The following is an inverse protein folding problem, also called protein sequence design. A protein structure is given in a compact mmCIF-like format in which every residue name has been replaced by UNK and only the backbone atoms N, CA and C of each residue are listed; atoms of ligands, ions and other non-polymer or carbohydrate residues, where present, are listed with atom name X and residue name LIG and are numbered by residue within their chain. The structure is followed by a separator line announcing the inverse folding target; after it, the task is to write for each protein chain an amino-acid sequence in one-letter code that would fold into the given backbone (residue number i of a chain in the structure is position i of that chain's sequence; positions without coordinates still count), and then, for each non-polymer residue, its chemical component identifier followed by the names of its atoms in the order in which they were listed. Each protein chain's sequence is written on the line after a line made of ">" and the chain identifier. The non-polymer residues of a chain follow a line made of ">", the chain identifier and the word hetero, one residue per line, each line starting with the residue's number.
data_IF_493363780701
#
_entry.id   IF_493363780701
#
_cell.length_a   1.000
_cell.length_b   1.000
_cell.length_c   1.000
_cell.angle_alpha   90.00
_cell.angle_beta   90.00
_cell.angle_gamma   90.00
#
_symmetry.space_group_name_H-M   'P 1'
#
loop_
_entity.id
_entity.type
_entity.pdbx_description
1 polymer ?
#
# COMPACT_ATOMS: atom_id res chain seq x y z
N UNK A 1 -0.83 -22.27 -12.54
CA UNK A 1 0.57 -21.12 -12.53
C UNK A 1 1.18 -21.82 -11.65
N UNK A 2 0.95 -23.01 -10.79
CA UNK A 2 1.67 -23.92 -10.12
C UNK A 2 2.57 -24.83 -10.73
N UNK A 3 1.97 -24.85 -11.86
CA UNK A 3 2.95 -26.33 -13.29
C UNK A 3 3.59 -25.34 -13.96
N UNK A 4 3.67 -24.15 -13.85
CA UNK A 4 4.41 -23.09 -15.02
C UNK A 4 5.63 -21.97 -14.99
N UNK A 5 5.37 -21.70 -13.19
CA UNK A 5 6.38 -21.00 -12.58
C UNK A 5 7.16 -22.39 -12.18
N UNK A 6 6.77 -23.46 -11.86
CA UNK A 6 8.04 -24.78 -11.82
C UNK A 6 8.91 -24.66 -12.98
N UNK A 7 8.24 -23.82 -14.42
CA UNK A 7 9.42 -24.43 -15.20
C UNK A 7 10.25 -23.01 -15.48
N UNK A 8 9.77 -21.92 -14.88
CA UNK A 8 10.66 -20.57 -15.19
C UNK A 8 11.35 -20.42 -14.03
N UNK A 9 10.79 -21.01 -12.52
CA UNK A 9 11.32 -20.74 -11.69
C UNK A 9 11.94 -22.04 -10.95
N UNK A 10 13.84 -20.93 -10.54
CA UNK A 10 14.70 -22.20 -10.38
C UNK A 10 14.23 -22.97 -8.55
N UNK A 11 14.54 -24.14 -8.01
CA UNK A 11 14.49 -25.09 -6.87
C UNK A 11 13.93 -24.20 -6.21
N UNK A 12 14.30 -22.65 -6.07
CA UNK A 12 14.47 -21.87 -4.92
C UNK A 12 13.18 -20.47 -4.89
N UNK A 13 12.38 -20.84 -5.88
CA UNK A 13 11.56 -19.93 -6.11
C UNK A 13 10.24 -20.03 -5.03
N UNK A 14 9.95 -20.96 -4.80
CA UNK A 14 8.97 -21.28 -3.61
C UNK A 14 9.45 -20.69 -2.37
N UNK A 15 10.25 -21.15 -2.00
CA UNK A 15 10.71 -20.31 -0.42
C UNK A 15 10.46 -18.81 -1.01
N UNK A 16 10.91 -18.00 -2.09
CA UNK A 16 10.72 -16.52 -1.97
C UNK A 16 9.56 -16.23 -2.02
N UNK A 17 8.47 -17.02 -2.68
CA UNK A 17 6.94 -16.81 -2.90
C UNK A 17 6.47 -16.53 -1.54
N UNK A 18 6.78 -17.37 -0.80
CA UNK A 18 6.44 -18.14 0.33
C UNK A 18 6.57 -16.43 1.37
N UNK A 19 7.62 -16.09 1.42
CA UNK A 19 8.06 -14.74 2.08
C UNK A 19 7.34 -14.09 1.78
N UNK A 20 7.08 -13.71 0.32
CA UNK A 20 6.11 -12.42 0.12
C UNK A 20 4.98 -12.20 0.26
N UNK A 21 4.58 -13.62 0.36
CA UNK A 21 3.03 -14.02 1.00
C UNK A 21 2.91 -13.89 2.71
N UNK A 22 3.89 -14.70 2.88
CA UNK A 22 3.69 -14.11 4.33
C UNK A 22 3.38 -12.56 5.32
N UNK A 23 5.06 -12.22 4.82
CA UNK A 23 5.13 -10.85 5.65
C UNK A 23 4.74 -9.46 4.59
N UNK A 24 4.91 -9.40 3.15
CA UNK A 24 4.79 -8.39 2.24
C UNK A 24 3.05 -8.35 2.13
N UNK A 25 2.59 -9.45 1.03
CA UNK A 25 1.30 -9.89 0.62
C UNK A 25 0.67 -9.72 2.05
N UNK A 26 0.85 -10.30 3.02
CA UNK A 26 0.29 -11.49 4.23
C UNK A 26 -0.09 -9.54 5.24
N UNK A 27 0.76 -10.34 6.42
CA UNK A 27 1.03 -9.26 7.51
C UNK A 27 1.58 -7.34 7.45
N UNK A 28 1.91 -7.23 6.27
CA UNK A 28 2.24 -6.09 5.91
C UNK A 28 0.80 -5.39 5.38
N UNK A 29 0.07 -6.31 4.52
CA UNK A 29 -1.44 -5.85 4.22
C UNK A 29 -2.06 -5.79 5.24
N UNK A 30 -2.05 -6.63 5.82
CA UNK A 30 -2.83 -7.01 6.76
C UNK A 30 -2.95 -5.51 8.38
N UNK A 31 -1.93 -5.23 8.66
CA UNK A 31 -1.55 -4.07 9.15
C UNK A 31 -2.23 -2.82 8.59
N UNK A 32 -1.52 -2.60 7.03
CA UNK A 32 -2.15 -1.82 6.91
C UNK A 32 -3.56 -1.60 6.21
N UNK A 33 -4.44 -2.77 6.52
CA UNK A 33 -5.67 -2.79 6.86
C UNK A 33 -6.07 -2.27 7.86
N UNK A 34 -5.71 -2.45 9.05
CA UNK A 34 -5.90 -1.83 10.31
C UNK A 34 -6.07 -0.52 10.56
N UNK A 35 -4.80 0.13 10.18
CA UNK A 35 -4.26 1.61 10.14
C UNK A 35 -5.71 2.03 9.47
N UNK A 36 -6.20 1.62 8.30
CA UNK A 36 -7.08 2.49 7.56
C UNK A 36 -8.38 2.42 8.12
N UNK A 37 -8.59 0.93 8.96
CA UNK A 37 -9.72 1.22 9.63
C UNK A 37 -9.68 2.37 10.47
N UNK A 38 -8.65 2.23 11.33
CA UNK A 38 -8.06 3.58 12.12
C UNK A 38 -8.46 4.88 11.91
N UNK A 39 -8.27 5.36 10.23
CA UNK A 39 -8.55 6.44 9.28
C UNK A 39 -10.29 6.57 9.24
N UNK A 40 -10.59 6.15 9.56
CA UNK A 40 -11.86 5.74 8.92
C UNK A 40 -12.13 5.22 7.91
N UNK A 41 -11.28 4.58 7.02
CA UNK A 41 -11.78 4.06 5.55
C UNK A 41 -11.83 2.69 5.60
N UNK A 42 -13.52 2.68 5.59
CA UNK A 42 -14.06 1.04 6.07
C UNK A 42 -13.51 0.37 4.68
N UNK A 43 -13.69 0.92 3.47
CA UNK A 43 -13.54 -0.02 2.51
C UNK A 43 -11.78 -0.21 2.00
N UNK A 44 -11.02 0.31 2.50
CA UNK A 44 -9.36 0.27 2.05
C UNK A 44 -9.05 -0.84 3.49
N UNK A 45 -9.55 -0.29 4.58
CA UNK A 45 -9.30 -1.26 5.92
C UNK A 45 -9.91 -2.55 5.67
N UNK A 46 -10.72 -2.82 5.31
CA UNK A 46 -11.71 -4.50 5.29
C UNK A 46 -11.09 -4.71 4.03
N UNK A 47 -11.24 -4.71 3.12
CA UNK A 47 -10.23 -4.96 1.47
C UNK A 47 -8.46 -5.82 2.01
N UNK A 48 -7.63 -4.82 2.66
CA UNK A 48 -6.25 -4.87 3.30
C UNK A 48 -6.40 -5.74 3.80
N UNK A 49 -7.11 -5.59 5.01
CA UNK A 49 -6.87 -6.57 6.20
C UNK A 49 -7.37 -8.40 5.77
N UNK A 50 -8.41 -8.05 4.74
CA UNK A 50 -9.14 -9.44 4.57
C UNK A 50 -7.95 -10.19 3.72
N UNK A 51 -7.56 -9.34 2.51
CA UNK A 51 -6.12 -10.09 1.73
C UNK A 51 -5.14 -10.11 2.09
N UNK A 52 -4.64 -9.55 3.31
CA UNK A 52 -3.54 -9.76 4.45
C UNK A 52 -3.36 -11.40 4.70
N UNK A 53 -5.04 -11.04 5.50
CA UNK A 53 -5.19 -12.71 5.99
C UNK A 53 -5.45 -13.44 4.80
N UNK A 54 -5.81 -13.46 3.27
CA UNK A 54 -5.81 -14.29 2.92
C UNK A 54 -4.34 -14.72 2.12
N UNK A 55 -3.14 -14.54 1.96
CA UNK A 55 -2.17 -14.51 1.83
C UNK A 55 -1.57 -15.12 3.05
N UNK A 56 -1.56 -14.83 4.08
CA UNK A 56 -1.00 -16.09 5.24
C UNK A 56 -1.89 -17.02 5.60
N UNK A 57 -3.49 -17.30 5.46
CA UNK A 57 -3.73 -18.51 5.01
C UNK A 57 -3.44 -19.14 4.01
N UNK A 58 -2.94 -18.90 2.74
CA UNK A 58 -2.74 -19.47 1.74
C UNK A 58 -1.01 -20.37 1.82
N UNK A 59 -0.02 -18.91 2.62
CA UNK A 59 1.09 -19.71 2.97
C UNK A 59 1.23 -20.75 4.00
N UNK A 60 0.23 -21.02 5.08
CA UNK A 60 0.22 -21.90 5.70
C UNK A 60 -0.18 -23.23 5.13
N UNK A 61 -0.98 -22.78 4.25
CA UNK A 61 -1.91 -24.18 3.50
C UNK A 61 -0.75 -24.68 3.23
N UNK A 62 -0.26 -24.20 1.92
CA UNK A 62 0.97 -24.22 0.86
C UNK A 62 2.06 -25.15 1.64
N UNK A 63 2.58 -23.90 2.34
CA UNK A 63 3.83 -24.60 3.53
C UNK A 63 3.39 -26.09 4.22
N UNK A 64 2.17 -26.24 4.88
CA UNK A 64 1.88 -27.36 5.60
C UNK A 64 1.88 -28.75 4.22
N UNK A 65 1.24 -28.45 3.35
CA UNK A 65 1.36 -29.43 2.24
C UNK A 65 2.62 -29.98 1.60
N UNK A 66 4.09 -29.21 1.54
CA UNK A 66 4.76 -29.06 1.14
C UNK A 66 5.61 -30.18 2.45
N UNK A 67 5.35 -29.51 3.56
CA UNK A 67 6.29 -30.09 4.72
C UNK A 67 5.79 -31.14 5.23
N UNK A 68 4.57 -31.31 5.20
CA UNK A 68 3.83 -32.53 5.73
C UNK A 68 2.65 -33.51 5.05
N UNK A 69 3.07 -33.30 3.88
CA UNK A 69 2.25 -34.09 2.73
C UNK A 69 1.47 -34.90 3.33
N UNK A 70 2.22 -36.10 4.17
CA UNK A 70 1.08 -37.41 4.44
C UNK A 70 -0.05 -37.04 5.47
N UNK A 71 0.34 -35.94 5.95
CA UNK A 71 -1.12 -35.48 7.07
C UNK A 71 -1.57 -34.33 6.71
N UNK A 72 -1.56 -33.87 5.59
CA UNK A 72 -2.27 -32.67 5.10
C UNK A 72 -2.20 -32.83 3.17
N UNK A 73 -3.08 -33.58 2.87
CA UNK A 73 -3.09 -33.18 1.29
C UNK A 73 -4.59 -32.54 1.14
N UNK A 74 -4.21 -31.56 0.62
CA UNK A 74 -5.49 -30.69 -0.09
C UNK A 74 -6.56 -31.35 -1.40
N UNK A 75 -7.58 -31.81 -0.69
CA UNK A 75 -8.40 -31.42 -1.57
C UNK A 75 -8.44 -30.73 -2.82
N UNK A 76 -9.03 -30.81 -3.94
CA UNK A 76 -9.41 -30.68 -5.01
C UNK A 76 -10.06 -29.84 -5.05
N UNK A 77 -11.30 -30.04 -4.35
CA UNK A 77 -12.89 -29.67 -3.93
C UNK A 77 -12.38 -28.51 -2.56
N UNK A 78 -11.69 -28.29 -1.98
CA UNK A 78 -11.31 -27.70 -0.96
C UNK A 78 -10.40 -26.36 -1.37
N UNK A 79 -9.59 -26.66 -2.08
CA UNK A 79 -9.06 -25.34 -3.09
C UNK A 79 -9.78 -25.17 -4.03
N UNK A 80 -10.83 -25.16 -4.25
CA UNK A 80 -11.79 -24.78 -5.86
C UNK A 80 -12.46 -23.75 -4.37
N UNK A 81 -13.22 -24.88 -3.49
CA UNK A 81 -13.71 -23.97 -2.46
C UNK A 81 -13.43 -22.50 -1.81
N UNK A 82 -12.10 -22.73 -1.75
CA UNK A 82 -11.11 -21.63 -1.46
C UNK A 82 -11.19 -19.83 -2.29
N UNK A 83 -10.74 -20.98 -3.01
CA UNK A 83 -10.62 -19.59 -4.02
C UNK A 83 -12.25 -18.97 -4.63
N UNK A 84 -12.91 -19.97 -4.76
CA UNK A 84 -14.71 -19.85 -5.42
C UNK A 84 -14.99 -18.95 -4.36
N UNK A 85 -15.26 -18.66 -3.00
CA UNK A 85 -15.48 -17.98 -2.16
C UNK A 85 -14.78 -16.80 -1.88
N UNK A 86 -13.86 -16.67 -2.08
CA UNK A 86 -12.66 -15.73 -2.27
C UNK A 86 -13.13 -14.37 -3.96
N UNK A 87 -13.55 -15.10 -4.62
CA UNK A 87 -14.16 -14.98 -6.04
C UNK A 87 -15.25 -13.99 -5.77
N UNK A 88 -16.38 -14.42 -4.49
CA UNK A 88 -17.70 -13.75 -4.65
C UNK A 88 -17.26 -13.24 -3.63
N UNK A 89 -16.27 -13.12 -2.26
CA UNK A 89 -16.19 -11.37 -1.59
C UNK A 89 -15.58 -10.54 -2.43
N UNK A 90 -14.47 -11.03 -3.50
CA UNK A 90 -14.14 -9.80 -4.39
C UNK A 90 -14.68 -9.09 -5.40
N UNK A 91 -15.88 -10.39 -5.70
CA UNK A 91 -16.83 -9.53 -6.00
C UNK A 91 -17.78 -8.63 -5.60
N UNK A 92 -18.02 -8.69 -4.36
CA UNK A 92 -18.75 -7.51 -3.54
C UNK A 92 -17.89 -6.52 -3.16
N UNK A 93 -16.67 -6.19 -3.26
CA UNK A 93 -15.73 -5.16 -3.38
C UNK A 93 -15.83 -4.70 -4.68
N UNK A 94 -15.68 -5.47 -5.68
CA UNK A 94 -15.82 -4.93 -7.01
C UNK A 94 -16.69 -3.57 -7.35
N UNK A 95 -17.90 -4.23 -6.87
CA UNK A 95 -19.06 -3.73 -6.73
C UNK A 95 -18.90 -2.31 -6.58
N UNK A 96 -18.74 -2.18 -5.26
CA UNK A 96 -18.01 -0.98 -4.21
C UNK A 96 -17.30 -0.28 -4.94
N UNK A 97 -16.02 -0.54 -5.80
CA UNK A 97 -15.55 0.13 -6.38
C UNK A 97 -15.55 1.17 -7.94
N UNK A 98 -17.20 0.37 -7.94
CA UNK A 98 -17.64 1.23 -9.23
C UNK A 98 -18.34 2.79 -9.57
N UNK A 99 -18.08 3.20 -8.05
CA UNK A 99 -17.85 4.49 -7.10
C UNK A 99 -16.84 5.17 -7.08
N UNK A 100 -15.48 4.34 -6.65
CA UNK A 100 -14.46 4.63 -6.11
C UNK A 100 -13.33 5.46 -7.50
N UNK A 101 -12.79 4.30 -8.01
CA UNK A 101 -11.71 5.00 -9.25
C UNK A 101 -11.36 3.96 -10.00
N UNK A 102 -10.98 3.88 -10.99
CA UNK A 102 -10.53 3.18 -12.23
C UNK A 102 -9.77 2.43 -11.93
N UNK A 103 -8.27 2.74 -10.99
CA UNK A 103 -7.32 2.03 -10.32
C UNK A 103 -7.91 0.49 -10.15
N UNK A 104 -8.71 0.87 -8.99
CA UNK A 104 -9.21 -0.07 -8.09
C UNK A 104 -10.25 -1.00 -8.84
N UNK A 105 -11.36 -0.29 -9.62
CA UNK A 105 -11.72 -1.35 -10.91
C UNK A 105 -10.97 -2.50 -10.95
N UNK A 106 -10.08 -1.92 -11.43
CA UNK A 106 -9.02 -3.07 -12.91
C UNK A 106 -8.55 -3.60 -11.84
N UNK A 107 -8.14 -3.47 -10.58
CA UNK A 107 -7.42 -4.31 -9.63
C UNK A 107 -8.68 -5.63 -9.04
N UNK A 108 -9.95 -5.31 -8.82
CA UNK A 108 -10.89 -5.73 -8.39
C UNK A 108 -11.97 -6.53 -9.73
N UNK A 109 -11.69 -6.14 -10.75
CA UNK A 109 -12.50 -7.20 -11.65
C UNK A 109 -11.90 -7.81 -12.11
N UNK A 110 -10.27 -7.47 -12.53
CA UNK A 110 -9.02 -8.54 -12.91
C UNK A 110 -8.98 -9.67 -11.84
N UNK A 111 -9.16 -8.90 -10.35
CA UNK A 111 -8.79 -10.26 -9.50
C UNK A 111 -9.80 -11.30 -9.28
N UNK A 112 -11.06 -10.68 -9.18
CA UNK A 112 -12.48 -11.73 -9.29
C UNK A 112 -12.57 -12.65 -10.17
N UNK A 113 -12.16 -12.43 -11.71
CA UNK A 113 -11.23 -13.56 -12.62
C UNK A 113 -10.38 -14.45 -12.62
N UNK A 114 -9.49 -13.79 -11.79
CA UNK A 114 -8.02 -14.69 -11.45
C UNK A 114 -8.75 -15.77 -10.31
N UNK A 115 -9.29 -15.16 -9.47
CA UNK A 115 -10.10 -16.31 -8.49
C UNK A 115 -10.91 -17.46 -9.09
N UNK A 116 -11.80 -16.67 -9.86
CA UNK A 116 -12.58 -18.07 -10.60
C UNK A 116 -11.78 -19.06 -11.77
N UNK A 117 -10.63 -18.08 -12.02
CA UNK A 117 -10.32 -18.91 -13.09
C UNK A 117 -9.15 -19.95 -11.96
N UNK A 118 -8.85 -19.60 -10.78
CA UNK A 118 -8.08 -20.43 -10.25
C UNK A 118 -8.80 -21.77 -9.72
N UNK A 119 -10.01 -21.08 -9.04
CA UNK A 119 -10.78 -22.21 -8.87
C UNK A 119 -11.17 -23.48 -9.87
N UNK A 120 -11.57 -22.92 -11.27
CA UNK A 120 -11.42 -23.67 -12.07
C UNK A 120 -10.58 -24.41 -12.72
N UNK A 121 -9.28 -23.65 -12.50
CA UNK A 121 -7.71 -24.35 -12.68
C UNK A 121 -7.28 -25.92 -11.84
N UNK A 122 -8.25 -25.83 -10.84
CA UNK A 122 -8.14 -27.13 -9.90
C UNK A 122 -8.63 -28.47 -10.86
N UNK A 123 -9.42 -28.24 -11.97
CA UNK A 123 -9.98 -29.20 -13.00
C UNK A 123 -9.64 -28.85 -14.27
N UNK A 124 -9.33 -27.84 -14.58
CA UNK A 124 -8.50 -27.99 -15.83
C UNK A 124 -7.06 -26.76 -16.34
N UNK A 125 -6.25 -27.35 -16.54
CA UNK A 125 -4.89 -26.87 -16.52
C UNK A 125 -4.81 -25.18 -17.29
N UNK A 126 -5.81 -25.22 -18.93
CA UNK A 126 -5.82 -24.17 -19.44
C UNK A 126 -6.18 -22.26 -18.57
N UNK A 127 -7.05 -23.02 -17.43
CA UNK A 127 -7.62 -22.32 -16.50
C UNK A 127 -6.83 -21.61 -15.59
N UNK A 128 -6.10 -22.53 -14.74
CA UNK A 128 -4.61 -22.35 -14.31
C UNK A 128 -3.76 -21.76 -14.94
N UNK A 129 -3.69 -21.83 -15.97
CA UNK A 129 -2.47 -20.93 -16.70
C UNK A 129 -3.04 -19.41 -17.26
N UNK A 130 -4.27 -19.62 -17.66
CA UNK A 130 -5.27 -17.86 -17.91
C UNK A 130 -5.10 -17.70 -16.59
N UNK A 131 -5.31 -18.41 -15.12
CA UNK A 131 -5.22 -16.97 -13.81
C UNK A 131 -3.96 -16.72 -13.63
N UNK A 132 -2.76 -17.64 -14.24
CA UNK A 132 -1.47 -16.98 -13.73
C UNK A 132 -1.35 -15.44 -14.56
N UNK A 133 -1.24 -15.46 -15.65
CA UNK A 133 -1.51 -14.43 -16.67
C UNK A 133 -2.13 -13.34 -16.25
N UNK A 134 -3.54 -12.82 -15.89
CA UNK A 134 -4.20 -12.30 -15.35
C UNK A 134 -4.02 -11.92 -14.13
N UNK A 135 -3.38 -13.03 -12.96
CA UNK A 135 -3.28 -12.23 -11.76
C UNK A 135 -1.62 -11.28 -11.97
N UNK A 136 -0.91 -11.87 -12.95
CA UNK A 136 0.18 -11.46 -12.86
C UNK A 136 -0.11 -9.64 -13.38
N UNK A 137 -1.42 -9.98 -14.33
CA UNK A 137 -1.47 -8.68 -14.62
C UNK A 137 -2.26 -7.57 -13.59
N UNK A 138 -3.19 -8.31 -12.92
CA UNK A 138 -3.72 -8.10 -11.13
C UNK A 138 -2.87 -7.38 -10.11
N UNK A 139 -1.81 -8.11 -10.16
CA UNK A 139 -0.72 -7.72 -8.92
C UNK A 139 -0.21 -6.33 -9.81
N UNK A 140 0.29 -6.02 -11.14
CA UNK A 140 1.38 -5.23 -11.75
C UNK A 140 0.25 -3.85 -12.22
N UNK A 141 -1.37 -4.17 -12.18
CA UNK A 141 -2.03 -2.78 -11.91
C UNK A 141 -2.42 -2.52 -9.95
N UNK A 142 -2.31 -2.95 -9.35
CA UNK A 142 -2.00 -3.19 -7.73
C UNK A 142 -0.93 -2.22 -7.49
N UNK A 143 0.54 -2.60 -8.07
CA UNK A 143 1.64 -1.52 -7.82
C UNK A 143 1.18 -0.07 -8.69
N UNK A 144 1.22 -0.58 -9.67
CA UNK A 144 0.79 0.97 -10.43
C UNK A 144 -0.08 1.97 -9.56
N UNK A 145 -1.47 1.56 -9.34
CA UNK A 145 -2.37 1.85 -8.30
C UNK A 145 -1.61 2.37 -7.27
N UNK A 146 -0.76 1.67 -6.34
CA UNK A 146 -0.39 2.21 -5.38
C UNK A 146 0.87 3.59 -5.55
N UNK A 147 1.41 3.58 -6.86
CA UNK A 147 2.20 4.61 -7.32
C UNK A 147 1.97 5.61 -7.28
N UNK A 148 0.29 5.25 -8.14
CA UNK A 148 -0.39 6.14 -8.57
C UNK A 148 -0.91 7.36 -7.44
N UNK A 149 -1.66 6.56 -6.47
CA UNK A 149 -1.54 7.07 -5.14
C UNK A 149 -0.99 7.79 -4.24
N UNK A 150 0.33 7.07 -4.29
CA UNK A 150 1.85 8.08 -3.63
C UNK A 150 1.74 9.00 -4.58
N UNK A 151 2.41 9.25 -6.23
CA UNK A 151 2.78 10.14 -6.48
C UNK A 151 1.62 11.66 -6.41
N UNK A 152 -0.05 11.33 -6.57
CA UNK A 152 -0.57 12.09 -6.49
C UNK A 152 -0.56 12.82 -4.78
N UNK A 153 -0.80 11.90 -3.73
CA UNK A 153 -0.33 12.16 -2.50
C UNK A 153 0.70 13.48 -2.53
N UNK A 154 2.34 13.06 -3.00
CA UNK A 154 2.93 13.76 -2.29
C UNK A 154 3.59 14.32 -3.66
N UNK A 155 3.11 14.34 -4.83
CA UNK A 155 3.76 15.43 -5.87
C UNK A 155 2.50 15.98 -6.39
N UNK A 156 1.24 15.70 -6.20
CA UNK A 156 0.26 16.14 -7.25
C UNK A 156 -0.25 15.65 -8.51
N UNK A 157 0.34 14.69 -8.81
CA UNK A 157 -0.07 14.43 -10.31
C UNK A 157 -0.74 13.44 -10.34
N UNK A 158 -1.81 13.84 -10.99
CA UNK A 158 -2.70 12.78 -11.88
C UNK A 158 -3.09 11.97 -12.32
N UNK A 159 -2.24 10.43 -11.97
CA UNK A 159 -2.05 10.02 -12.86
C UNK A 159 -3.33 9.03 -13.29
N UNK A 160 -3.39 8.70 -15.09
CA UNK A 160 -4.52 7.41 -15.64
C UNK A 160 -5.32 6.60 -14.18
N UNK A 161 -6.80 6.81 -14.54
CA UNK A 161 -7.55 5.98 -13.43
C UNK A 161 -7.68 6.23 -12.04
N UNK A 162 -6.69 7.65 -11.56
CA UNK A 162 -7.05 7.88 -9.88
C UNK A 162 -7.92 8.78 -10.15
N UNK A 163 -8.62 9.63 -10.71
CA UNK A 163 -10.04 10.37 -10.88
C UNK A 163 -11.04 9.42 -10.34
N UNK A 164 -12.02 9.93 -9.51
CA UNK A 164 -13.03 9.21 -9.31
C UNK A 164 -14.40 9.03 -10.30
N UNK A 165 -14.38 7.37 -10.58
CA UNK A 165 -15.56 6.95 -11.28
C UNK A 165 -16.91 7.09 -10.70
N UNK A 166 -18.09 6.99 -11.33
CA UNK A 166 -19.21 7.55 -10.93
C UNK A 166 -20.09 6.31 -11.78
N UNK A 167 -20.41 5.31 -11.58
CA UNK A 167 -20.96 4.33 -12.61
C UNK A 167 -22.42 3.85 -11.91
N UNK A 168 -22.72 4.07 -10.89
CA UNK A 168 -24.14 4.16 -9.81
C UNK A 168 -24.36 5.50 -9.57
N UNK A 169 -25.64 5.24 -9.80
CA UNK A 169 -26.56 7.12 -9.92
C UNK A 169 -26.44 7.23 -8.60
N UNK A 170 -26.44 8.56 -8.70
CA UNK A 170 -26.70 9.38 -7.34
C UNK A 170 -28.29 8.63 -6.56
N UNK A 171 -29.20 8.23 -7.48
CA UNK A 171 -30.48 8.30 -7.05
C UNK A 171 -30.91 6.87 -6.20
N UNK A 172 -29.37 6.15 -6.35
CA UNK A 172 -29.23 4.54 -6.02
C UNK A 172 -28.47 5.07 -4.42
N UNK A 173 -28.32 6.20 -4.10
CA UNK A 173 -27.42 6.79 -3.06
C UNK A 173 -28.11 7.89 -2.23
N UNK A 174 -28.43 7.20 -0.77
CA UNK A 174 -28.73 8.46 0.30
C UNK A 174 -26.98 8.96 0.71
N UNK A 175 -26.37 8.51 0.70
CA UNK A 175 -24.71 9.34 0.49
C UNK A 175 -24.30 10.50 -0.10
N UNK A 176 -24.56 11.08 0.14
CA UNK A 176 -23.63 12.45 -0.11
C UNK A 176 -22.70 12.59 -1.02
N UNK A 177 -22.48 13.17 -2.16
CA UNK A 177 -22.02 13.02 -3.14
C UNK A 177 -20.66 13.22 -2.47
N UNK A 178 -19.01 12.96 -3.12
CA UNK A 178 -18.04 13.18 -2.98
C UNK A 178 -17.97 14.47 -3.07
N UNK A 179 -17.36 15.54 -1.95
CA UNK A 179 -17.00 16.75 -2.15
C UNK A 179 -16.09 17.22 -3.63
N UNK A 180 -16.77 18.12 -3.95
CA UNK A 180 -15.79 18.28 -5.38
C UNK A 180 -14.20 18.06 -5.09
N UNK A 181 -13.60 17.75 -6.02
CA UNK A 181 -12.19 17.64 -5.81
C UNK A 181 -11.81 19.20 -5.77
N UNK A 182 -11.07 19.43 -4.35
CA UNK A 182 -10.88 21.06 -4.08
C UNK A 182 -9.97 21.47 -5.68
N UNK A 183 -10.72 22.74 -6.29
CA UNK A 183 -9.84 23.28 -7.14
C UNK A 183 -8.75 23.53 -7.08
N UNK A 184 -7.73 22.88 -7.86
CA UNK A 184 -6.32 23.14 -7.35
C UNK A 184 -6.02 24.70 -7.44
N UNK A 185 -5.55 24.87 -6.53
CA UNK A 185 -5.27 26.73 -6.18
C UNK A 185 -4.75 26.92 -7.42
N UNK A 186 -5.73 28.20 -8.12
CA UNK A 186 -5.06 28.42 -9.20
C UNK A 186 -4.36 29.47 -9.09
N UNK A 187 -2.64 28.78 -10.13
CA UNK A 187 -1.49 29.34 -9.62
C UNK A 187 -1.40 29.90 -9.76
N UNK A 188 -0.91 31.04 -8.61
CA UNK A 188 -0.80 32.17 -7.48
C UNK A 188 0.65 32.70 -8.78
N UNK A 189 0.01 33.61 -9.59
CA UNK A 189 1.66 34.39 -9.96
C UNK A 189 2.12 34.91 -9.30
N UNK A 190 3.19 34.87 -9.54
CA UNK A 190 4.18 35.18 -8.92
C UNK A 190 4.51 36.90 -8.81
N UNK A 191 3.50 37.32 -7.90
CA UNK A 191 3.14 38.98 -7.62
C UNK A 191 3.63 38.99 -6.29
N UNK A 192 4.81 39.62 -6.06
CA UNK A 192 5.70 40.07 -4.50
C UNK A 192 4.35 41.16 -3.56
N UNK A 193 4.57 40.23 -2.44
CA UNK A 193 3.96 41.17 -1.77
C UNK A 193 3.54 40.48 -0.15
N UNK A 194 3.99 40.70 0.56
CA UNK A 194 4.17 40.75 2.27
C UNK A 194 4.56 39.30 2.87
N UNK A 195 5.29 39.20 3.96
CA UNK A 195 5.84 37.52 4.74
C UNK A 195 4.98 37.38 5.95
N UNK A 196 4.04 36.85 5.34
CA UNK A 196 2.90 36.13 6.23
C UNK A 196 3.58 35.26 7.32
N UNK A 197 3.36 35.32 9.02
CA UNK A 197 3.77 34.35 10.04
C UNK A 197 4.18 33.07 10.09
N UNK A 198 4.27 32.74 9.24
CA UNK A 198 4.77 30.93 8.65
C UNK A 198 6.03 30.10 9.30
N UNK A 199 6.90 31.26 8.64
CA UNK A 199 8.45 30.85 9.34
C UNK A 199 9.07 31.34 10.09
N UNK A 200 7.65 32.03 11.27
CA UNK A 200 8.55 32.06 13.00
C UNK A 200 8.51 30.64 13.59
N UNK A 201 7.95 29.51 13.24
CA UNK A 201 7.94 28.43 14.52
C UNK A 201 9.19 27.32 13.67
N UNK A 202 9.78 27.51 12.17
CA UNK A 202 10.68 26.20 12.30
C UNK A 202 11.99 26.96 12.66
N UNK A 203 12.51 28.18 12.69
CA UNK A 203 13.43 28.13 13.23
C UNK A 203 13.87 28.58 15.03
N UNK A 204 12.79 28.52 15.32
CA UNK A 204 12.98 28.78 17.15
C UNK A 204 13.28 27.07 17.91
N UNK A 205 13.36 26.09 16.84
CA UNK A 205 13.80 24.33 16.83
C UNK A 205 14.96 24.55 16.55
N UNK A 206 15.46 25.12 15.42
CA UNK A 206 17.12 24.80 15.21
C UNK A 206 17.84 25.35 15.62
N UNK A 207 17.37 26.69 16.24
CA UNK A 207 18.18 27.73 17.10
C UNK A 207 18.48 27.17 18.91
N UNK A 208 17.39 26.28 19.20
CA UNK A 208 17.52 25.38 20.68
C UNK A 208 18.65 24.55 20.99
N UNK A 209 18.85 23.92 19.73
CA UNK A 209 19.56 22.47 19.13
C UNK A 209 21.24 23.63 19.10
N UNK A 210 21.31 24.47 18.80
CA UNK A 210 23.20 25.25 18.03
C UNK A 210 23.22 25.69 19.67
N UNK A 211 22.41 26.08 20.82
CA UNK A 211 22.97 26.84 22.17
C UNK A 211 23.48 25.97 23.19
N UNK A 212 23.57 24.60 23.26
CA UNK A 212 23.80 24.00 24.00
C UNK A 212 25.43 23.42 24.02
N UNK A 213 26.10 23.79 23.03
CA UNK A 213 27.64 24.10 23.06
C UNK A 213 28.21 24.85 23.26
N UNK A 214 28.78 25.18 24.88
CA UNK A 214 29.88 26.36 24.88
C UNK A 214 29.89 27.49 25.70
N UNK A 215 29.77 27.28 26.88
CA UNK A 215 30.75 27.77 28.00
C UNK A 215 31.09 27.76 29.08
N UNK A 216 32.29 27.01 29.37
CA UNK A 216 32.47 26.69 30.83
C UNK A 216 33.82 26.58 31.13
N UNK A 217 34.22 27.97 30.91
CA UNK A 217 36.22 27.97 31.32
C UNK A 217 36.56 29.47 32.21
N UNK A 218 36.72 29.51 33.01
CA UNK A 218 36.89 30.93 33.74
C UNK A 218 37.43 30.56 35.13
N UNK A 219 39.20 30.90 35.29
CA UNK A 219 39.49 30.67 36.36
C UNK A 219 40.79 30.16 36.36
N UNK A 220 41.88 30.82 35.97
CA UNK A 220 43.44 30.63 36.30
C UNK A 220 43.68 31.58 36.23
N UNK A 221 44.84 32.20 37.76
CA UNK A 221 45.58 33.08 38.32
C UNK A 221 46.93 33.83 37.51
N UNK A 222 47.08 34.74 38.14
CA UNK A 222 48.45 35.53 37.89
C UNK A 222 48.57 36.72 36.62
N UNK A 223 49.16 38.10 36.82
CA UNK A 223 49.84 38.16 37.49
C UNK A 223 50.01 39.61 37.65
N UNK A 224 50.20 40.50 38.42
CA UNK A 224 50.80 42.02 39.41
C UNK A 224 51.51 42.77 38.11
N UNK A 225 51.32 44.10 38.37
CA UNK A 225 52.44 45.21 38.72
C UNK A 225 53.81 44.98 37.96
N UNK A 226 53.94 46.12 36.52
CA UNK A 226 55.08 46.93 36.73
C UNK A 226 55.09 47.33 35.01
N UNK A 227 55.21 48.78 34.99
CA UNK A 227 55.96 50.05 35.49
C UNK A 227 56.55 50.61 33.97
N UNK A 228 56.28 51.75 33.88
CA UNK A 228 56.92 52.67 32.82
C UNK A 228 57.09 52.46 31.57
N UNK A 229 57.20 53.70 30.87
CA UNK A 229 57.46 54.75 30.10
C UNK A 229 58.59 53.67 28.71
N UNK A 230 58.31 53.93 27.47
CA UNK A 230 58.20 55.45 26.68
C UNK A 230 59.31 55.73 25.76
N UNK A 231 59.01 55.96 24.80
CA UNK A 231 59.68 56.58 23.38
C UNK A 231 59.24 55.25 22.55
#
# INVERSE_FOLDING_TARGET
>A
MVAYLRKWAEKGFLPTVFCYALFYGGAGQFVAGVLELIKGNTFGGTAFASYGAFWMGWFLLEYLTVTHPTAYHTAHTGKTLWCGLWAVLTFGFFIVTLRKNGCLMTIFSTLVITFALLAGGMWDERCERAAGYLGFFCGSSAIYAALAFLAHEELGFVLPGVAPVNYIPASWSNAAPPPPAHPLPAGHGLGNGHPTRLHAHVHRHTAAAATAGGSGGGGVAAATHAGKRGA
#
